data_IF_549221744209
#
_entry.id   IF_549221744209
#
_cell.length_a   1.000
_cell.length_b   1.000
_cell.length_c   1.000
_cell.angle_alpha   90.00
_cell.angle_beta   90.00
_cell.angle_gamma   90.00
#
_symmetry.space_group_name_H-M   'P 1'
#
loop_
_entity.id
_entity.type
_entity.pdbx_description
1 polymer ?
#
# COMPACT_ATOMS: atom_id res chain seq x y z
N UNK A 1 -8.97 11.21 9.80
CA UNK A 1 -7.83 10.46 9.24
C UNK A 1 -8.11 8.60 8.92
N UNK A 2 -8.19 8.13 8.14
CA UNK A 2 -8.82 6.79 8.83
C UNK A 2 -7.24 5.30 9.27
N UNK A 3 -6.45 6.29 8.89
CA UNK A 3 -5.07 5.33 9.15
C UNK A 3 -3.82 6.06 8.98
N UNK A 4 -2.80 4.86 8.57
CA UNK A 4 -1.35 5.30 8.27
C UNK A 4 -0.80 4.42 7.61
N UNK A 5 0.08 4.27 6.76
CA UNK A 5 0.84 4.06 6.05
C UNK A 5 2.44 4.35 6.75
N UNK A 6 2.73 2.63 7.24
CA UNK A 6 3.88 3.01 8.56
C UNK A 6 5.16 1.78 7.67
N UNK A 7 6.12 2.06 7.11
CA UNK A 7 7.13 0.85 6.98
C UNK A 7 8.71 1.90 6.04
N UNK A 8 8.72 1.15 5.15
CA UNK A 8 10.27 1.79 4.45
C UNK A 8 9.98 1.50 2.77
N UNK A 9 10.37 2.43 2.06
CA UNK A 9 10.72 2.68 0.30
C UNK A 9 11.62 2.63 0.50
N UNK A 10 12.44 2.01 -1.03
CA UNK A 10 13.98 2.04 -1.24
C UNK A 10 13.87 2.02 -2.82
N UNK A 11 14.43 2.83 -3.74
CA UNK A 11 15.16 3.18 -5.17
C UNK A 11 15.56 1.09 -5.29
N UNK A 12 14.96 0.65 -6.38
CA UNK A 12 15.01 -0.94 -6.40
C UNK A 12 15.22 -0.79 -8.13
N UNK A 13 15.79 0.51 -8.98
CA UNK A 13 16.21 0.09 -10.33
C UNK A 13 17.24 0.84 -10.35
N UNK A 14 18.09 0.94 -10.93
CA UNK A 14 19.23 1.88 -11.56
C UNK A 14 18.68 2.55 -13.11
N UNK A 15 17.42 2.50 -13.58
CA UNK A 15 17.39 2.99 -14.94
C UNK A 15 15.36 3.82 -15.30
N UNK A 16 14.85 3.47 -14.17
CA UNK A 16 13.75 3.92 -13.29
C UNK A 16 13.80 4.66 -12.44
N UNK A 17 12.56 5.24 -12.26
CA UNK A 17 12.73 5.65 -10.67
C UNK A 17 11.28 4.80 -10.05
N UNK A 18 11.68 3.49 -10.13
CA UNK A 18 10.86 2.45 -9.36
C UNK A 18 11.39 2.34 -7.67
N UNK A 19 10.46 2.07 -7.31
CA UNK A 19 10.61 1.99 -5.52
C UNK A 19 10.04 0.29 -5.25
N UNK A 20 10.61 0.03 -3.94
CA UNK A 20 10.38 -0.77 -3.21
C UNK A 20 9.32 -0.85 -2.25
N UNK A 21 8.33 -1.14 -1.97
CA UNK A 21 7.36 -0.84 -0.85
C UNK A 21 7.72 -1.94 0.16
N UNK A 22 7.81 -1.88 1.01
CA UNK A 22 7.57 -2.81 2.39
C UNK A 22 6.88 -1.81 3.60
N UNK A 23 5.63 -2.22 3.21
CA UNK A 23 4.95 -0.96 4.05
C UNK A 23 3.68 -1.65 4.49
N UNK A 24 3.32 -1.54 6.41
CA UNK A 24 1.72 -1.99 6.53
C UNK A 24 0.25 -0.90 6.31
N UNK A 25 -0.31 -0.77 5.93
CA UNK A 25 -2.28 -0.12 6.10
C UNK A 25 -2.20 -0.17 7.57
N UNK A 26 -2.23 0.62 8.33
CA UNK A 26 -2.39 0.22 10.06
C UNK A 26 -4.06 1.65 9.67
N UNK A 27 -5.05 0.71 10.22
CA UNK A 27 -6.57 1.93 10.11
C UNK A 27 -6.84 2.04 11.62
N UNK A 28 -7.37 2.94 11.60
CA UNK A 28 -6.97 3.46 13.25
C UNK A 28 -8.79 4.15 13.51
N UNK A 29 -9.51 3.55 12.68
CA UNK A 29 -10.90 4.42 12.44
C UNK A 29 -12.42 3.23 11.70
N UNK A 30 -12.52 3.58 12.59
CA UNK A 30 -14.13 2.29 11.71
C UNK A 30 -14.09 0.86 12.06
N UNK A 31 -14.57 0.33 11.15
CA UNK A 31 -14.96 -1.19 11.36
C UNK A 31 -13.49 -1.57 11.19
N UNK A 32 -12.41 -1.36 10.90
CA UNK A 32 -11.17 -2.01 10.56
C UNK A 32 -10.28 -1.42 11.72
N UNK A 33 -10.72 -0.40 12.81
CA UNK A 33 -9.62 -0.18 13.24
C UNK A 33 -9.19 -0.90 14.43
N UNK A 34 -7.45 -0.71 14.28
CA UNK A 34 -6.63 -1.72 15.02
C UNK A 34 -5.83 -2.94 13.95
N UNK A 35 -6.67 -3.06 12.90
CA UNK A 35 -5.96 -4.02 11.84
C UNK A 35 -5.47 -3.49 10.92
N UNK A 36 -4.36 -4.06 10.48
CA UNK A 36 -3.15 -4.19 9.12
C UNK A 36 -3.66 -5.18 8.15
N UNK A 37 -3.48 -4.10 6.80
CA UNK A 37 -3.05 -5.05 5.77
C UNK A 37 -1.34 -4.78 5.69
N UNK A 38 -0.62 -5.61 4.78
CA UNK A 38 0.51 -5.94 4.33
C UNK A 38 1.27 -5.71 3.24
N UNK A 39 1.55 -4.73 2.28
CA UNK A 39 2.47 -4.49 0.92
C UNK A 39 3.51 -4.88 1.01
N UNK A 40 4.47 -6.17 0.37
CA UNK A 40 5.52 -5.57 -0.28
C UNK A 40 5.55 -6.23 -1.72
N UNK A 41 6.14 -5.30 -2.69
CA UNK A 41 5.78 -4.65 -3.96
C UNK A 41 6.81 -3.26 -4.25
N UNK A 42 7.03 -3.82 -5.76
CA UNK A 42 7.32 -2.91 -6.41
C UNK A 42 6.38 -1.74 -7.18
N UNK A 43 6.96 -0.96 -7.08
CA UNK A 43 6.34 0.33 -7.45
C UNK A 43 6.84 1.86 -8.13
N UNK A 44 6.59 1.52 -9.89
CA UNK A 44 6.93 2.59 -10.68
C UNK A 44 5.91 3.65 -10.51
N UNK A 45 6.58 4.46 -9.69
CA UNK A 45 5.70 6.00 -9.42
C UNK A 45 5.50 6.86 -10.50
N UNK A 46 5.70 6.19 -11.38
CA UNK A 46 5.21 7.47 -12.83
C UNK A 46 4.61 6.60 -13.42
N UNK A 47 4.27 5.33 -13.37
CA UNK A 47 3.49 4.29 -14.19
C UNK A 47 1.70 4.83 -13.89
N UNK A 48 0.90 4.65 -15.10
CA UNK A 48 -0.36 5.46 -14.72
C UNK A 48 -1.10 4.20 -13.72
N UNK A 49 -1.03 3.34 -13.53
CA UNK A 49 -1.48 2.50 -12.48
C UNK A 49 -0.51 1.46 -12.13
N UNK A 50 -0.37 0.95 -10.72
CA UNK A 50 0.40 0.39 -9.96
C UNK A 50 -0.38 -0.80 -9.34
N UNK A 51 -0.29 -2.08 -9.48
CA UNK A 51 -0.59 -3.07 -9.02
C UNK A 51 0.43 -3.54 -7.67
N UNK A 52 -0.10 -3.52 -6.62
CA UNK A 52 0.62 -4.23 -5.66
C UNK A 52 0.02 -4.93 -4.81
N UNK A 53 0.80 -6.33 -4.15
CA UNK A 53 -0.20 -7.10 -3.87
C UNK A 53 -0.63 -6.94 -2.20
N UNK A 54 -1.50 -7.56 -1.40
CA UNK A 54 -1.73 -7.33 -0.21
C UNK A 54 -1.32 -8.85 0.20
N UNK A 55 -0.11 -9.24 0.90
CA UNK A 55 0.90 -10.30 1.20
C UNK A 55 0.37 -10.92 2.71
N UNK A 56 -0.33 -10.74 3.54
CA UNK A 56 -1.13 -10.34 4.23
C UNK A 56 -2.20 -9.73 4.75
N UNK A 57 -2.30 -9.79 6.54
CA UNK A 57 -2.96 -8.69 7.34
C UNK A 57 -3.13 -9.01 8.87
N UNK A 58 -3.81 -8.38 10.10
CA UNK A 58 -3.80 -8.65 11.07
C UNK A 58 -5.04 -7.75 11.70
N UNK A 59 -5.74 -8.78 12.68
CA UNK A 59 -7.34 -8.40 13.41
C UNK A 59 -8.12 -9.04 12.34
N UNK A 60 -9.22 -8.26 11.64
CA UNK A 60 -10.16 -8.29 10.89
C UNK A 60 -9.36 -9.13 9.41
N UNK A 61 -8.82 -8.49 9.10
CA UNK A 61 -7.57 -9.09 7.92
C UNK A 61 -6.88 -9.74 8.44
N UNK A 62 -7.07 -11.02 9.08
CA UNK A 62 -6.47 -12.50 9.35
C UNK A 62 -6.32 -13.10 8.03
N UNK A 63 -5.38 -13.85 7.46
CA UNK A 63 -5.15 -14.71 6.22
C UNK A 63 -5.70 -13.60 5.06
N UNK A 64 -5.92 -12.34 5.16
CA UNK A 64 -5.89 -11.55 4.10
C UNK A 64 -4.72 -12.03 2.70
N UNK A 65 -5.75 -11.96 1.90
CA UNK A 65 -5.06 -12.07 0.39
C UNK A 65 -5.34 -10.89 -0.51
N UNK A 66 -5.27 -9.63 -1.80
CA UNK A 66 -5.78 -9.42 -2.57
C UNK A 66 -4.53 -8.51 -2.94
N UNK A 67 -5.22 -7.37 -3.79
CA UNK A 67 -4.27 -6.52 -4.18
C UNK A 67 -4.61 -4.78 -4.09
N UNK A 68 -3.43 -4.44 -4.69
CA UNK A 68 -3.96 -2.39 -3.87
C UNK A 68 -3.47 -1.88 -5.15
N UNK A 69 -4.49 -1.21 -6.17
CA UNK A 69 -4.26 -0.49 -7.28
C UNK A 69 -3.81 1.12 -6.65
N UNK A 70 -2.38 1.64 -6.63
CA UNK A 70 -1.82 2.71 -6.54
C UNK A 70 -2.13 3.94 -7.99
N UNK A 71 -2.44 5.00 -7.71
CA UNK A 71 -2.40 6.08 -8.68
C UNK A 71 -2.23 7.27 -7.95
N UNK A 72 -0.85 7.74 -9.11
CA UNK A 72 -0.24 9.07 -8.28
C UNK A 72 -0.95 10.59 -8.71
N UNK A 73 -1.90 11.27 -7.39
CA UNK A 73 -2.84 12.15 -7.98
C UNK A 73 -1.85 13.40 -8.36
N UNK A 74 -0.63 13.46 -7.28
CA UNK A 74 0.02 14.90 -7.74
C UNK A 74 1.37 14.17 -6.70
N UNK A 75 2.84 15.08 -7.49
CA UNK A 75 4.15 14.89 -7.11
C UNK A 75 5.11 15.89 -6.87
N UNK A 76 5.43 16.11 -5.70
CA UNK A 76 6.38 16.64 -5.78
C UNK A 76 8.29 16.72 -5.79
N UNK A 77 9.23 17.19 -5.29
CA UNK A 77 10.48 16.54 -4.94
C UNK A 77 10.28 16.10 -3.80
N UNK A 78 9.29 16.32 -2.98
CA UNK A 78 9.46 15.85 -1.29
C UNK A 78 8.01 15.12 -1.27
N UNK A 79 6.89 15.24 -1.64
CA UNK A 79 5.71 14.65 -1.30
C UNK A 79 5.02 14.21 -2.37
N UNK A 80 4.59 13.05 -2.67
CA UNK A 80 3.18 12.48 -2.97
C UNK A 80 1.95 12.41 -2.36
N UNK A 81 0.69 12.60 -3.18
CA UNK A 81 -0.40 12.47 -2.80
C UNK A 81 -0.84 10.81 -3.47
N UNK A 82 -1.31 9.70 -3.11
CA UNK A 82 -1.27 8.86 -3.89
C UNK A 82 -2.33 8.12 -3.72
N UNK A 83 -3.51 7.68 -4.69
CA UNK A 83 -5.23 7.13 -4.44
C UNK A 83 -4.61 5.99 -4.44
N UNK A 84 -5.41 4.75 -3.23
CA UNK A 84 -5.11 3.79 -3.13
C UNK A 84 -6.64 2.75 -3.20
N UNK A 85 -7.13 2.18 -4.08
CA UNK A 85 -8.20 1.43 -4.35
C UNK A 85 -7.39 0.02 -3.97
N UNK A 86 -7.87 -0.70 -2.38
CA UNK A 86 -7.83 -2.25 -2.04
C UNK A 86 -8.62 -3.01 -2.42
N UNK A 87 -8.58 -4.31 -2.76
CA UNK A 87 -9.08 -5.82 -2.63
C UNK A 87 -8.71 -6.43 -1.99
N UNK A 88 -9.29 -6.85 -1.24
CA UNK A 88 -9.09 -8.00 -0.12
C UNK A 88 -10.10 -9.10 0.36
N UNK A 89 -9.58 -10.26 0.31
CA UNK A 89 -10.16 -11.29 0.74
C UNK A 89 -9.80 -11.64 1.97
N UNK A 90 -11.08 -11.65 3.59
CA UNK A 90 -10.11 -12.11 4.36
C UNK A 90 -11.69 -12.82 5.03
N UNK A 91 -11.25 -13.36 5.94
CA UNK A 91 -11.71 -14.46 7.18
C UNK A 91 -12.73 -13.76 8.12
N UNK A 92 -14.35 -14.28 8.53
CA UNK A 92 -14.51 -13.74 9.52
C UNK A 92 -13.94 -14.14 10.75
#
# INVERSE_FOLDING_TARGET
>A
MVGKAQGMYAYSSHTEISLLMVLNFAFTEGKYNGSTLSVLARNEAFSTMREMPIVGGTGVFRFARGYAQARTRSMSQVEAIVEYNVFVFHYR
#
